data_IF_846434262648
#
_entry.id   IF_846434262648
#
_cell.length_a   1.000
_cell.length_b   1.000
_cell.length_c   1.000
_cell.angle_alpha   90.00
_cell.angle_beta   90.00
_cell.angle_gamma   90.00
#
_symmetry.space_group_name_H-M   'P 1'
#
loop_
_entity.id
_entity.type
_entity.pdbx_description
1 polymer ?
#
# COMPACT_ATOMS: atom_id res chain seq x y z
N UNK A 1 13.27 -1.91 -8.51
CA UNK A 1 12.28 -1.42 -7.73
C UNK A 1 12.35 -0.58 -6.90
N UNK A 2 11.72 0.90 -7.45
CA UNK A 2 12.34 2.23 -6.39
C UNK A 2 12.15 1.79 -4.80
N UNK A 3 13.56 2.18 -3.89
CA UNK A 3 13.23 2.25 -2.80
C UNK A 3 11.72 2.28 -2.22
N UNK A 4 11.15 4.18 -2.28
CA UNK A 4 10.21 4.46 -1.87
C UNK A 4 8.93 3.27 -2.30
N UNK A 5 8.67 2.89 -3.40
CA UNK A 5 7.68 1.86 -3.32
C UNK A 5 8.24 0.51 -2.55
N UNK A 6 9.10 -0.07 -2.36
CA UNK A 6 9.45 -0.99 -1.30
C UNK A 6 9.00 -0.81 -0.18
N UNK A 7 9.14 0.39 0.46
CA UNK A 7 8.94 1.16 1.59
C UNK A 7 7.00 1.36 1.72
N UNK A 8 6.67 1.44 1.06
CA UNK A 8 4.84 1.85 0.97
C UNK A 8 4.63 0.22 0.57
N UNK A 9 5.37 -0.57 0.08
CA UNK A 9 4.48 -1.93 -0.07
C UNK A 9 4.57 -2.49 1.52
N UNK A 10 6.05 -2.28 2.08
CA UNK A 10 6.07 -2.91 3.67
C UNK A 10 5.19 -2.14 4.58
N UNK A 11 4.89 -0.94 4.21
CA UNK A 11 4.24 -0.37 5.57
C UNK A 11 2.76 -1.12 5.38
N UNK A 12 1.89 -1.37 3.79
CA UNK A 12 0.95 -2.14 4.27
C UNK A 12 0.66 -3.31 4.04
N UNK A 13 2.06 -4.11 3.68
CA UNK A 13 1.82 -5.79 3.77
C UNK A 13 2.96 -6.53 4.89
N UNK A 14 3.30 -5.20 5.71
CA UNK A 14 4.56 -5.89 6.66
C UNK A 14 6.12 -6.30 6.25
N UNK A 15 6.51 -7.00 6.96
CA UNK A 15 7.81 -8.05 6.07
C UNK A 15 7.42 -8.78 5.51
N UNK A 16 7.76 -8.36 4.28
CA UNK A 16 7.32 -9.64 3.56
C UNK A 16 8.35 -10.10 2.51
N UNK A 17 8.60 -10.92 1.56
CA UNK A 17 10.24 -11.20 0.74
C UNK A 17 10.04 -10.24 -0.82
N UNK A 18 11.15 -9.99 -0.52
CA UNK A 18 11.51 -8.61 -1.30
C UNK A 18 11.43 -9.05 -2.82
N UNK A 19 11.93 -10.15 -2.94
CA UNK A 19 12.02 -11.20 -4.50
C UNK A 19 10.55 -10.89 -5.02
N UNK A 20 9.93 -11.97 -4.34
CA UNK A 20 8.26 -11.83 -4.79
C UNK A 20 7.80 -10.35 -4.89
N UNK A 21 8.50 -9.49 -4.25
CA UNK A 21 7.26 -8.35 -4.29
C UNK A 21 8.40 -7.09 -5.61
N UNK A 22 9.26 -8.03 -6.33
CA UNK A 22 9.89 -6.95 -7.24
C UNK A 22 8.94 -8.47 -8.17
N UNK A 23 9.10 -9.41 -8.19
CA UNK A 23 8.69 -9.87 -9.52
C UNK A 23 7.06 -9.80 -9.42
N UNK A 24 6.33 -9.35 -8.76
CA UNK A 24 4.43 -9.18 -8.71
C UNK A 24 4.83 -7.70 -9.38
N UNK A 25 5.92 -6.87 -8.54
CA UNK A 25 5.82 -5.46 -9.74
C UNK A 25 6.01 -5.33 -10.77
N UNK A 26 7.27 -6.39 -11.32
CA UNK A 26 7.75 -5.99 -12.75
C UNK A 26 6.42 -6.74 -13.66
N UNK A 27 5.16 -7.50 -13.01
CA UNK A 27 4.27 -8.13 -13.69
C UNK A 27 2.78 -7.20 -13.92
N UNK A 28 3.02 -6.35 -12.79
CA UNK A 28 1.41 -5.87 -12.37
C UNK A 28 1.83 -4.39 -12.75
N UNK A 29 3.17 -3.93 -12.53
CA UNK A 29 3.50 -2.32 -13.37
C UNK A 29 3.06 -1.23 -12.01
N UNK A 30 2.36 -1.78 -11.12
CA UNK A 30 2.19 -0.26 -9.92
C UNK A 30 2.14 -0.99 -8.62
N UNK A 31 2.24 -0.75 -7.25
CA UNK A 31 2.68 -0.78 -6.19
C UNK A 31 1.29 -1.37 -5.45
N UNK A 32 0.24 -0.25 -5.35
CA UNK A 32 -1.01 -0.62 -5.35
C UNK A 32 -1.55 -2.10 -5.82
N UNK A 33 -1.68 -2.35 -7.10
CA UNK A 33 -1.71 -3.59 -7.66
C UNK A 33 -1.31 -4.55 -7.00
N UNK A 34 0.07 -4.61 -6.83
CA UNK A 34 1.06 -5.54 -5.74
C UNK A 34 0.31 -5.93 -4.48
N UNK A 35 0.16 -4.63 -3.77
CA UNK A 35 -0.53 -4.75 -2.45
C UNK A 35 -2.12 -5.39 -2.88
N UNK A 36 -2.47 -5.29 -3.80
CA UNK A 36 -3.69 -5.36 -3.58
C UNK A 36 -4.16 -7.37 -3.73
N UNK A 37 -2.92 -7.31 -4.77
CA UNK A 37 -3.00 -8.82 -5.06
C UNK A 37 -2.08 -9.61 -3.79
N UNK A 38 -1.69 -9.19 -3.24
CA UNK A 38 -0.95 -9.94 -1.71
C UNK A 38 -1.68 -10.37 -0.90
N UNK A 39 -2.82 -9.11 -0.79
CA UNK A 39 -3.96 -9.26 0.58
C UNK A 39 -5.44 -9.83 -0.06
N UNK A 40 -5.88 -9.70 -1.18
CA UNK A 40 -6.37 -10.66 -2.14
C UNK A 40 -5.95 -12.23 -1.79
N UNK A 41 -4.65 -12.76 -1.92
CA UNK A 41 -4.72 -14.12 -1.47
C UNK A 41 -3.96 -14.28 -0.17
N UNK A 42 -3.96 -13.90 1.00
CA UNK A 42 -3.89 -13.84 1.98
C UNK A 42 -5.82 -13.85 2.57
N UNK A 43 -5.93 -13.01 1.70
CA UNK A 43 -7.85 -13.31 1.94
C UNK A 43 -8.32 -15.12 1.88
N UNK A 44 -7.63 -15.15 0.35
CA UNK A 44 -8.13 -16.83 -0.42
C UNK A 44 -7.97 -17.64 1.06
N UNK A 45 -6.35 -17.50 1.26
CA UNK A 45 -5.67 -18.51 2.50
C UNK A 45 -6.44 -18.55 3.46
N UNK A 46 -7.16 -17.51 4.30
CA UNK A 46 -7.97 -17.48 5.45
C UNK A 46 -9.51 -18.06 5.23
N UNK A 47 -9.66 -17.77 3.80
CA UNK A 47 -10.98 -18.67 3.61
C UNK A 47 -11.21 -20.06 3.33
N UNK A 48 -9.85 -20.34 2.86
CA UNK A 48 -9.92 -21.68 2.94
C UNK A 48 -9.61 -22.59 3.62
N UNK A 49 -9.25 -22.30 5.32
CA UNK A 49 -9.31 -22.53 6.04
C UNK A 49 -10.42 -22.47 7.08
N UNK A 50 -10.84 -23.36 7.86
CA UNK A 50 -11.75 -22.97 9.04
C UNK A 50 -11.23 -21.61 9.79
N UNK A 51 -12.41 -20.67 9.70
CA UNK A 51 -12.02 -20.00 10.70
C UNK A 51 -12.04 -19.42 12.06
N UNK A 52 -12.73 -20.60 12.52
CA UNK A 52 -12.90 -21.09 13.64
C UNK A 52 -12.48 -22.01 14.38
N UNK A 53 -10.87 -22.36 15.28
CA UNK A 53 -11.52 -24.00 15.69
C UNK A 53 -11.10 -23.51 17.44
N UNK A 54 -11.85 -24.64 17.45
CA UNK A 54 -12.29 -24.97 18.64
C UNK A 54 -11.32 -26.44 19.23
N UNK A 55 -10.28 -26.83 20.19
CA UNK A 55 -9.61 -27.94 20.17
C UNK A 55 -10.27 -28.05 21.32
N UNK A 56 -11.30 -29.36 21.60
CA UNK A 56 -11.28 -29.47 23.16
C UNK A 56 -10.26 -29.21 24.17
N UNK A 57 -10.26 -28.55 25.32
CA UNK A 57 -9.30 -28.80 26.70
C UNK A 57 -7.78 -27.74 26.28
N UNK A 58 -7.48 -27.33 25.15
CA UNK A 58 -6.64 -26.23 25.08
C UNK A 58 -6.26 -24.59 24.74
N UNK A 59 -7.02 -25.16 23.53
CA UNK A 59 -7.02 -23.74 22.51
C UNK A 59 -8.04 -23.44 21.74
N UNK A 60 -8.70 -22.19 21.91
CA UNK A 60 -9.44 -21.21 21.24
C UNK A 60 -8.79 -20.59 19.89
N UNK A 61 -8.88 -20.75 18.35
CA UNK A 61 -8.07 -19.92 17.23
C UNK A 61 -9.27 -19.43 16.72
N UNK A 62 -9.53 -17.95 17.16
CA UNK A 62 -10.51 -17.29 15.94
C UNK A 62 -9.96 -16.11 14.71
N UNK A 63 -10.12 -16.49 13.69
CA UNK A 63 -9.34 -15.60 12.59
C UNK A 63 -10.26 -14.42 11.77
N UNK A 64 -11.74 -14.47 12.45
CA UNK A 64 -12.62 -14.19 12.29
C UNK A 64 -12.21 -12.56 12.05
N UNK A 65 -12.10 -11.69 13.15
CA UNK A 65 -11.40 -9.93 13.43
C UNK A 65 -9.98 -10.01 12.41
N UNK A 66 -9.49 -11.44 12.08
CA UNK A 66 -8.22 -11.42 10.88
C UNK A 66 -8.43 -11.03 9.12
N UNK A 67 -9.89 -11.72 8.83
CA UNK A 67 -10.40 -11.17 7.80
C UNK A 67 -10.97 -10.00 7.89
N UNK A 68 -11.74 -10.05 8.70
CA UNK A 68 -12.47 -8.31 8.79
C UNK A 68 -11.67 -7.36 8.63
N UNK A 69 -10.18 -7.54 9.34
CA UNK A 69 -9.28 -6.50 8.77
C UNK A 69 -8.48 -6.07 7.87
N UNK A 70 -8.50 -7.48 7.06
CA UNK A 70 -7.99 -7.56 5.71
C UNK A 70 -8.82 -7.03 4.35
N UNK A 71 -10.43 -6.92 4.83
CA UNK A 71 -11.02 -6.60 4.16
C UNK A 71 -11.42 -5.19 4.22
N UNK A 72 -11.19 -4.38 5.31
CA UNK A 72 -10.78 -3.34 5.49
C UNK A 72 -9.79 -2.62 4.91
N UNK A 73 -8.79 -3.01 5.30
CA UNK A 73 -7.14 -2.56 4.53
C UNK A 73 -7.48 -2.74 2.75
N UNK A 74 -8.06 -3.80 2.51
CA UNK A 74 -8.03 -4.11 1.07
C UNK A 74 -9.39 -2.80 0.36
N UNK A 75 -10.21 -1.85 0.96
CA UNK A 75 -11.13 -1.24 0.78
C UNK A 75 -10.62 0.24 1.24
N UNK A 76 -9.76 0.42 2.32
CA UNK A 76 -9.47 1.57 1.98
C UNK A 76 -7.94 1.26 0.69
N UNK A 77 -6.98 1.04 0.63
CA UNK A 77 -6.33 0.40 -0.55
C UNK A 77 -6.38 1.08 -1.53
N UNK A 78 -7.98 1.29 -2.15
CA UNK A 78 -8.78 1.58 -3.31
C UNK A 78 -8.74 2.87 -3.45
N UNK A 79 -8.69 3.39 -1.75
CA UNK A 79 -8.79 5.01 -1.57
C UNK A 79 -7.55 5.62 -2.00
N UNK A 80 -6.37 5.14 -1.72
CA UNK A 80 -4.65 5.28 -1.31
C UNK A 80 -3.90 4.80 -2.62
N UNK A 81 -3.62 6.56 -3.34
CA UNK A 81 -2.46 6.75 -4.40
C UNK A 81 -1.32 5.82 -4.06
N UNK A 82 -0.95 4.61 -5.00
CA UNK A 82 0.51 4.18 -5.02
C UNK A 82 1.37 5.37 -5.38
N UNK A 83 2.73 5.14 -4.63
CA UNK A 83 4.06 6.31 -5.23
C UNK A 83 3.58 6.14 -6.59
N UNK A 84 3.78 5.34 -7.22
CA UNK A 84 3.96 5.10 -9.07
C UNK A 84 2.73 5.62 -9.80
N UNK A 85 1.51 5.94 -8.89
CA UNK A 85 0.16 6.05 -9.23
C UNK A 85 0.72 7.77 -9.72
N UNK A 86 0.35 8.35 -11.27
CA UNK A 86 -0.31 9.90 -11.44
C UNK A 86 -1.65 9.91 -10.69
N UNK A 87 -1.72 11.33 -9.45
CA UNK A 87 -2.81 12.18 -9.27
C UNK A 87 -4.03 11.39 -10.03
N UNK A 88 -5.41 11.48 -10.19
CA UNK A 88 -6.44 11.31 -11.18
C UNK A 88 -6.56 12.91 -11.03
N UNK A 89 -6.10 13.80 -12.19
CA UNK A 89 -6.32 14.98 -12.53
C UNK A 89 -5.16 16.10 -12.30
N UNK A 90 -4.10 14.86 -12.09
CA UNK A 90 -2.05 16.08 -12.13
C UNK A 90 -2.36 16.34 -13.79
N UNK A 91 -2.19 17.33 -14.31
CA UNK A 91 -1.70 18.30 -15.49
C UNK A 91 -0.53 18.16 -15.42
N UNK A 92 0.21 17.40 -15.92
CA UNK A 92 1.37 17.02 -15.72
C UNK A 92 2.20 18.00 -16.24
N UNK A 93 2.10 19.01 -16.08
CA UNK A 93 2.57 20.75 -16.56
C UNK A 93 3.49 20.72 -15.34
N UNK A 94 4.78 20.67 -15.31
CA UNK A 94 5.38 20.96 -13.98
C UNK A 94 5.06 23.11 -13.86
N UNK A 95 4.20 23.14 -12.63
CA UNK A 95 4.08 24.11 -12.31
C UNK A 95 5.40 25.18 -11.75
N UNK A 96 5.82 26.11 -13.09
CA UNK A 96 6.93 27.23 -13.01
C UNK A 96 6.57 28.48 -12.35
N UNK A 97 6.52 28.75 -11.18
CA UNK A 97 5.48 30.12 -10.59
C UNK A 97 7.02 31.10 -10.76
N UNK A 98 7.16 32.28 -10.59
CA UNK A 98 7.87 33.31 -11.29
C UNK A 98 7.16 34.48 -10.42
N UNK A 99 8.51 34.88 -9.18
CA UNK A 99 8.77 35.95 -8.23
C UNK A 99 9.64 36.72 -8.68
N UNK A 100 9.28 38.08 -8.62
CA UNK A 100 9.97 39.24 -8.81
C UNK A 100 10.64 40.26 -7.81
N UNK A 101 11.89 40.19 -7.66
CA UNK A 101 12.76 40.46 -6.90
C UNK A 101 13.01 41.84 -6.60
N UNK A 102 12.34 42.88 -5.38
CA UNK A 102 12.44 43.95 -5.37
C UNK A 102 13.72 44.05 -4.36
N UNK A 103 14.79 45.29 -4.87
CA UNK A 103 16.06 45.78 -4.06
C UNK A 103 15.68 46.07 -2.58
N UNK A 104 16.27 45.60 -1.57
CA UNK A 104 16.39 45.95 -0.75
C UNK A 104 16.61 47.28 -0.02
N UNK A 105 15.80 47.95 0.52
CA UNK A 105 16.29 49.30 1.16
C UNK A 105 16.83 49.34 2.70
N UNK A 106 18.29 49.61 2.28
CA UNK A 106 19.04 49.78 2.97
C UNK A 106 18.22 51.85 4.24
N UNK A 107 18.23 51.38 5.21
CA UNK A 107 17.80 52.37 5.79
C UNK A 107 19.07 53.06 6.53
N UNK A 108 19.99 54.39 6.20
CA UNK A 108 20.54 55.27 6.78
C UNK A 108 20.49 55.61 8.67
#
# INVERSE_FOLDING_TARGET
MDPAVLAWLHAQLGTTNTDDLTARYNRLGTARAVAAEVLAERRAGLLADPLRLVVDGVVTVDRTANLTGIERQLAQLQTILGPDEAAPGGDDTAHLDTATLVPARRTR
#
